data_IF_725579831181
#
_entry.id   IF_725579831181
#
_cell.length_a   1.000
_cell.length_b   1.000
_cell.length_c   1.000
_cell.angle_alpha   90.00
_cell.angle_beta   90.00
_cell.angle_gamma   90.00
#
_symmetry.space_group_name_H-M   'P 1'
#
loop_
_entity.id
_entity.type
_entity.pdbx_description
1 polymer ?
#
# COMPACT_ATOMS: atom_id res chain seq x y z
N UNK A 1 -10.04 11.36 -16.48
CA UNK A 1 -8.39 10.44 -16.37
C UNK A 1 -8.60 9.44 -17.19
N UNK A 2 -7.50 9.02 -17.92
CA UNK A 2 -7.22 8.13 -19.64
C UNK A 2 -7.46 6.60 -18.40
N UNK A 3 -8.29 5.87 -19.44
CA UNK A 3 -8.70 4.29 -19.69
C UNK A 3 -7.14 3.73 -18.88
N UNK A 4 -6.45 4.33 -19.49
CA UNK A 4 -5.35 2.88 -18.90
C UNK A 4 -5.16 3.42 -17.51
N UNK A 5 -4.93 4.70 -16.53
CA UNK A 5 -4.80 5.24 -15.27
C UNK A 5 -5.78 4.08 -14.48
N UNK A 6 -7.16 4.14 -14.61
CA UNK A 6 -8.17 2.79 -14.00
C UNK A 6 -7.81 1.56 -13.96
N UNK A 7 -6.92 0.80 -15.45
CA UNK A 7 -6.38 -0.31 -15.38
C UNK A 7 -5.28 -0.45 -14.54
N UNK A 8 -4.54 0.47 -15.03
CA UNK A 8 -2.88 0.38 -13.99
C UNK A 8 -3.51 0.45 -12.38
N UNK A 9 -4.84 0.99 -11.92
CA UNK A 9 -5.23 1.42 -10.39
C UNK A 9 -5.57 0.12 -9.58
N UNK A 10 -6.10 -0.79 -10.93
CA UNK A 10 -6.95 -1.94 -10.87
C UNK A 10 -5.37 -2.47 -9.96
N UNK A 11 -4.63 -3.39 -11.19
CA UNK A 11 -3.61 -3.42 -11.18
C UNK A 11 -2.94 -3.52 -10.57
N UNK A 12 -2.72 -2.69 -9.48
CA UNK A 12 -1.76 -2.13 -8.35
C UNK A 12 -2.52 -2.34 -7.49
N UNK A 13 -3.94 -2.27 -7.22
CA UNK A 13 -4.65 -2.78 -5.87
C UNK A 13 -4.73 -4.24 -5.88
N UNK A 14 -5.01 -4.72 -6.91
CA UNK A 14 -4.87 -6.61 -6.94
C UNK A 14 -3.19 -6.90 -6.48
N UNK A 15 -2.35 -6.78 -7.15
CA UNK A 15 -1.20 -6.61 -6.73
C UNK A 15 -0.40 -6.70 -4.92
N UNK A 16 -0.94 -5.58 -4.50
CA UNK A 16 -0.62 -5.45 -2.92
C UNK A 16 -1.68 -6.01 -2.21
N UNK A 17 -3.29 -6.44 -2.65
CA UNK A 17 -4.01 -7.54 -2.02
C UNK A 17 -2.97 -8.67 -2.45
N UNK A 18 -2.63 -9.25 -3.32
CA UNK A 18 -1.94 -10.35 -3.57
C UNK A 18 -0.70 -10.65 -2.53
N UNK A 19 -0.17 -9.47 -2.42
CA UNK A 19 1.46 -9.67 -1.79
C UNK A 19 1.25 -9.47 -0.46
N UNK A 20 -0.17 -8.68 0.09
CA UNK A 20 0.26 -8.47 1.95
C UNK A 20 -0.35 -9.87 2.09
N UNK A 21 -1.45 -10.07 1.41
CA UNK A 21 -2.08 -11.92 1.94
C UNK A 21 -0.89 -13.41 1.31
N UNK A 22 0.43 -12.94 0.89
CA UNK A 22 1.06 -13.65 0.85
C UNK A 22 2.05 -13.47 1.63
N UNK A 23 2.72 -12.14 2.08
CA UNK A 23 2.93 -11.96 3.15
C UNK A 23 2.78 -12.19 4.34
N UNK A 24 1.39 -11.72 4.67
CA UNK A 24 1.10 -12.43 6.21
C UNK A 24 0.95 -13.54 6.90
N UNK A 25 -0.21 -14.07 5.61
CA UNK A 25 -0.78 -15.47 5.78
C UNK A 25 0.17 -16.78 5.49
N UNK A 26 1.14 -16.67 4.47
CA UNK A 26 1.84 -17.86 4.16
C UNK A 26 3.37 -17.24 4.79
N UNK A 27 3.89 -16.57 4.43
CA UNK A 27 5.56 -15.91 5.26
C UNK A 27 5.62 -15.70 6.41
N UNK A 28 4.78 -14.78 7.22
CA UNK A 28 4.17 -14.41 8.75
C UNK A 28 3.68 -15.55 9.69
N UNK A 29 2.59 -15.68 9.09
CA UNK A 29 1.64 -17.06 9.65
C UNK A 29 2.74 -17.40 10.91
N UNK A 30 3.70 -18.23 10.83
CA UNK A 30 4.04 -19.06 11.94
C UNK A 30 4.72 -18.11 12.94
N UNK A 31 4.70 -16.96 12.65
CA UNK A 31 5.35 -16.01 13.26
C UNK A 31 4.18 -15.26 14.61
N UNK A 32 2.97 -15.07 13.79
CA UNK A 32 1.82 -14.46 14.46
C UNK A 32 1.40 -15.60 15.76
N UNK A 33 1.48 -16.81 15.14
CA UNK A 33 0.92 -18.21 15.78
C UNK A 33 1.99 -18.20 17.01
N UNK A 34 2.89 -17.97 17.12
CA UNK A 34 3.75 -18.38 18.37
C UNK A 34 3.73 -16.95 19.19
N UNK A 35 3.74 -16.10 18.34
CA UNK A 35 3.08 -14.56 19.64
C UNK A 35 1.34 -14.19 19.78
N UNK A 36 1.00 -15.26 19.35
CA UNK A 36 -1.00 -14.94 19.48
C UNK A 36 -0.93 -14.39 20.69
N UNK A 37 -0.77 -14.50 21.24
CA UNK A 37 -1.50 -13.91 22.80
C UNK A 37 -0.82 -12.42 23.50
N UNK A 38 0.36 -12.20 22.63
CA UNK A 38 0.64 -10.64 22.61
C UNK A 38 -0.07 -9.87 21.62
N UNK A 39 -0.96 -10.75 20.15
CA UNK A 39 -1.84 -10.18 19.50
C UNK A 39 -3.35 -9.54 19.89
N UNK A 40 -3.64 -8.57 19.94
CA UNK A 40 -5.31 -8.10 19.88
C UNK A 40 -6.10 -9.64 19.57
N UNK A 41 -7.23 -9.68 20.70
CA UNK A 41 -8.24 -10.68 20.06
C UNK A 41 -8.72 -10.64 18.21
N UNK A 42 -9.21 -11.90 17.35
CA UNK A 42 -9.47 -11.28 15.65
C UNK A 42 -10.66 -10.69 16.05
N UNK A 43 -11.44 -10.86 16.57
CA UNK A 43 -12.60 -10.18 16.54
C UNK A 43 -12.70 -8.49 17.21
N UNK A 44 -11.58 -8.10 17.27
CA UNK A 44 -11.15 -6.69 17.39
C UNK A 44 -10.24 -5.83 16.65
N UNK A 45 -9.80 -7.03 15.81
CA UNK A 45 -9.23 -6.28 14.74
C UNK A 45 -9.86 -5.81 13.19
N UNK A 46 -9.44 -4.89 13.03
CA UNK A 46 -10.19 -3.94 11.62
C UNK A 46 -9.17 -4.66 10.31
N UNK A 47 -9.72 -5.75 10.05
CA UNK A 47 -9.42 -6.36 8.73
C UNK A 47 -9.31 -5.43 7.72
N UNK A 48 -10.71 -5.08 7.80
CA UNK A 48 -11.64 -4.45 6.50
C UNK A 48 -10.46 -3.37 6.26
N UNK A 49 -9.92 -2.72 7.12
CA UNK A 49 -9.08 -1.43 6.92
C UNK A 49 -8.05 -1.57 5.85
N UNK A 50 -7.76 -2.69 5.82
CA UNK A 50 -6.38 -3.07 5.21
C UNK A 50 -6.80 -3.55 3.70
N UNK A 51 -7.89 -3.64 2.86
CA UNK A 51 -8.23 -2.89 1.51
C UNK A 51 -8.45 -1.92 1.28
N UNK A 52 -9.64 -1.24 2.29
CA UNK A 52 -9.55 0.22 2.21
C UNK A 52 -8.50 1.03 1.85
N UNK A 53 -7.42 1.11 2.73
CA UNK A 53 -6.49 1.95 2.72
C UNK A 53 -5.08 1.00 1.32
N UNK A 54 -5.62 0.34 0.91
CA UNK A 54 -5.11 -0.12 -0.33
C UNK A 54 -5.37 0.48 -1.25
N UNK A 55 -7.06 0.47 -1.32
CA UNK A 55 -7.64 1.39 -2.66
C UNK A 55 -7.14 2.82 -2.54
N UNK A 56 -7.31 3.35 -1.71
CA UNK A 56 -6.62 4.94 -1.12
C UNK A 56 -5.31 4.69 -2.02
N UNK A 57 -4.38 4.08 -1.62
CA UNK A 57 -3.04 4.39 -2.32
C UNK A 57 -2.66 3.77 -3.02
N UNK A 58 -3.31 3.05 -3.86
CA UNK A 58 -3.33 2.68 -5.39
C UNK A 58 -4.01 3.57 -6.41
N UNK A 59 -4.69 4.01 -5.73
CA UNK A 59 -5.60 5.17 -6.32
C UNK A 59 -4.71 6.13 -6.31
N UNK A 60 -4.23 6.89 -5.78
CA UNK A 60 -2.99 8.04 -5.70
C UNK A 60 -1.81 7.27 -6.17
N UNK A 61 -1.19 6.34 -6.00
CA UNK A 61 -0.36 5.71 -6.67
C UNK A 61 -0.14 5.94 -7.71
N UNK A 62 -1.09 5.85 -8.65
CA UNK A 62 -1.35 5.76 -10.24
C UNK A 62 -1.38 7.28 -10.58
N UNK A 63 -2.56 8.00 -9.80
CA UNK A 63 -2.56 9.36 -10.07
C UNK A 63 -1.85 10.19 -9.96
N UNK A 64 -0.56 10.12 -8.97
CA UNK A 64 0.45 10.88 -9.30
C UNK A 64 1.52 10.37 -10.20
N UNK A 65 1.77 9.57 -10.72
CA UNK A 65 2.47 8.91 -11.86
C UNK A 65 1.89 9.10 -12.87
N UNK A 66 0.37 9.31 -12.94
CA UNK A 66 -0.01 9.65 -14.46
C UNK A 66 0.08 11.49 -14.64
N UNK A 67 0.15 12.15 -13.77
CA UNK A 67 0.80 13.55 -13.84
C UNK A 67 2.21 14.06 -13.76
N UNK A 68 3.37 12.98 -13.42
CA UNK A 68 4.64 13.17 -13.04
C UNK A 68 5.49 12.76 -14.26
N UNK A 69 4.35 11.62 -15.00
CA UNK A 69 5.09 10.72 -16.25
C UNK A 69 5.37 11.97 -17.37
N UNK A 70 6.47 12.08 -18.12
CA UNK A 70 6.60 12.93 -19.24
C UNK A 70 7.36 12.26 -20.12
N UNK A 71 8.30 10.85 -19.75
CA UNK A 71 9.25 10.44 -20.52
C UNK A 71 10.55 10.51 -20.67
N UNK A 72 10.83 12.16 -19.81
CA UNK A 72 12.74 12.41 -19.85
C UNK A 72 13.45 11.92 -18.92
N UNK A 73 13.15 10.75 -18.67
CA UNK A 73 13.97 9.97 -17.91
C UNK A 73 14.49 9.87 -16.36
N UNK A 74 15.42 9.25 -15.44
CA UNK A 74 15.42 9.05 -14.39
C UNK A 74 14.96 9.74 -13.47
N UNK A 75 14.84 11.10 -13.92
CA UNK A 75 14.64 12.22 -12.70
C UNK A 75 13.13 12.00 -12.06
N UNK A 76 12.38 11.57 -13.03
CA UNK A 76 10.89 11.48 -12.80
C UNK A 76 10.90 10.36 -11.68
N UNK A 77 11.54 9.57 -12.01
CA UNK A 77 11.21 8.21 -11.48
C UNK A 77 11.67 9.10 -9.51
N UNK A 78 12.74 9.48 -9.40
CA UNK A 78 13.24 10.11 -8.19
C UNK A 78 11.86 11.11 -7.43
N UNK A 79 11.46 11.96 -8.24
CA UNK A 79 10.14 12.68 -8.21
C UNK A 79 9.21 12.30 -7.61
N UNK A 80 8.97 11.05 -8.54
CA UNK A 80 7.96 10.15 -7.89
C UNK A 80 8.10 9.49 -6.58
N UNK A 81 8.87 8.68 -6.83
CA UNK A 81 9.85 8.18 -5.20
C UNK A 81 9.41 9.36 -3.99
N UNK A 82 9.99 10.30 -4.34
CA UNK A 82 10.11 10.88 -3.26
C UNK A 82 8.33 11.49 -2.87
N UNK A 83 7.35 11.61 -3.66
CA UNK A 83 6.24 11.76 -3.30
C UNK A 83 5.27 10.73 -2.50
N UNK A 84 5.33 9.38 -3.52
CA UNK A 84 4.68 8.20 -2.90
C UNK A 84 5.66 7.92 -1.87
N UNK A 85 7.11 7.84 -1.39
CA UNK A 85 7.95 8.17 0.04
C UNK A 85 7.12 8.48 1.14
N UNK A 86 6.92 10.21 0.42
CA UNK A 86 6.05 11.06 2.00
C UNK A 86 4.70 10.62 1.80
N UNK A 87 4.20 10.18 0.55
CA UNK A 87 2.66 9.77 1.22
C UNK A 87 2.56 8.43 2.35
N UNK A 88 3.57 8.14 1.82
CA UNK A 88 3.54 6.70 2.50
C UNK A 88 4.13 6.55 4.23
N UNK A 89 5.61 7.56 4.82
CA UNK A 89 5.80 7.53 5.43
C UNK A 89 5.39 8.31 6.53
N UNK A 90 4.51 9.74 6.00
CA UNK A 90 3.84 10.31 6.79
C UNK A 90 3.21 9.69 7.67
N UNK A 91 1.47 8.93 7.26
CA UNK A 91 1.07 8.58 7.77
C UNK A 91 1.33 7.20 8.57
N UNK A 92 2.71 6.82 8.43
CA UNK A 92 2.83 5.50 9.07
C UNK A 92 3.55 5.77 10.40
N UNK A 93 4.31 7.43 10.43
CA UNK A 93 5.04 7.89 11.61
C UNK A 93 3.97 8.27 12.44
N UNK A 94 3.08 8.99 12.19
CA UNK A 94 1.60 9.66 12.64
C UNK A 94 1.18 8.05 13.63
N UNK A 95 0.93 6.93 12.43
CA UNK A 95 0.28 5.54 13.31
C UNK A 95 1.43 5.09 14.25
N UNK A 96 2.67 5.54 14.33
CA UNK A 96 3.49 4.98 15.03
C UNK A 96 3.06 5.20 16.24
N UNK A 97 3.04 6.72 16.50
CA UNK A 97 3.66 7.43 17.86
C UNK A 97 2.13 7.64 18.60
N UNK A 98 0.68 7.68 17.75
CA UNK A 98 -0.51 7.81 18.20
C UNK A 98 -1.50 6.54 18.18
#
# INVERSE_FOLDING_TARGET
>A
MKKRVWIGFVAVFITLQVLDGIVNFIILDPAYRSISHLLRPAGEMKFWIIPVTGLFFSFFFTYIFSKGYEGRGLLEGVRYGLYIGLMFALPMAYASYA
#
